data_IF_708242337439
#
_entry.id   IF_708242337439
#
_cell.length_a   1.000
_cell.length_b   1.000
_cell.length_c   1.000
_cell.angle_alpha   90.00
_cell.angle_beta   90.00
_cell.angle_gamma   90.00
#
_symmetry.space_group_name_H-M   'P 1'
#
loop_
_entity.id
_entity.type
_entity.pdbx_description
1 polymer ?
#
# COMPACT_ATOMS: atom_id res chain seq x y z
N UNK A 1 -6.11 4.28 -15.78
CA UNK A 1 -6.18 5.32 -15.78
C UNK A 1 -6.05 6.40 -16.34
N UNK A 2 -5.12 6.55 -17.66
CA UNK A 2 -4.85 7.26 -18.58
C UNK A 2 -6.17 7.45 -19.11
N UNK A 3 -7.09 6.31 -19.64
CA UNK A 3 -8.08 6.23 -20.40
C UNK A 3 -9.54 7.33 -20.08
N UNK A 4 -8.84 7.39 -18.13
CA UNK A 4 -10.27 7.58 -17.37
C UNK A 4 -10.29 9.13 -17.13
N UNK A 5 -8.63 9.88 -17.21
CA UNK A 5 -8.29 10.53 -17.25
C UNK A 5 -9.01 11.54 -18.73
N UNK A 6 -7.83 10.77 -19.68
CA UNK A 6 -8.37 11.35 -21.06
C UNK A 6 -10.09 11.32 -21.23
N UNK A 7 -10.95 10.68 -20.90
CA UNK A 7 -12.61 10.53 -21.39
C UNK A 7 -13.19 11.51 -20.00
N UNK A 8 -12.55 12.08 -18.92
CA UNK A 8 -12.57 13.21 -17.97
C UNK A 8 -12.67 14.20 -18.56
N UNK A 9 -11.61 14.28 -19.49
CA UNK A 9 -10.91 15.91 -20.29
C UNK A 9 -10.19 16.52 -19.05
N UNK A 10 -9.76 15.64 -18.57
CA UNK A 10 -8.48 16.26 -16.87
C UNK A 10 -7.27 15.96 -17.71
N UNK A 11 -6.39 17.22 -17.67
CA UNK A 11 -4.83 17.18 -18.48
C UNK A 11 -3.99 16.34 -17.24
N UNK A 12 -3.33 15.65 -17.72
CA UNK A 12 -2.34 14.51 -16.85
C UNK A 12 -0.75 14.55 -17.69
N UNK A 13 -0.34 14.50 -16.45
CA UNK A 13 1.69 13.51 -17.19
C UNK A 13 1.64 12.48 -16.43
N UNK A 14 2.49 11.88 -16.90
CA UNK A 14 2.92 10.35 -16.51
C UNK A 14 4.68 10.52 -16.38
N UNK A 15 5.20 9.62 -15.52
CA UNK A 15 6.79 9.40 -15.28
C UNK A 15 6.42 7.94 -14.68
N UNK A 16 7.10 7.16 -15.36
CA UNK A 16 6.96 5.53 -15.17
C UNK A 16 8.73 5.10 -15.11
N UNK A 17 9.05 3.82 -15.18
CA UNK A 17 10.66 3.22 -15.18
C UNK A 17 10.68 3.31 -17.22
N UNK A 18 10.08 3.26 -17.74
CA UNK A 18 10.09 3.85 -19.32
C UNK A 18 10.22 5.05 -19.92
N UNK A 19 9.86 6.12 -19.10
CA UNK A 19 10.40 7.64 -19.51
C UNK A 19 11.75 7.92 -19.40
N UNK A 20 12.61 8.26 -19.97
CA UNK A 20 13.73 8.43 -20.39
C UNK A 20 14.43 9.58 -19.08
N UNK A 21 15.19 9.83 -18.86
CA UNK A 21 15.82 10.21 -17.86
C UNK A 21 16.01 11.64 -18.89
N UNK A 22 16.41 11.74 -20.19
CA UNK A 22 16.22 13.52 -20.19
C UNK A 22 14.83 14.10 -20.39
N UNK A 23 13.67 13.40 -20.90
CA UNK A 23 12.18 14.15 -20.12
C UNK A 23 11.78 13.97 -19.37
N UNK A 24 12.33 13.06 -18.13
CA UNK A 24 11.87 14.09 -16.79
C UNK A 24 12.32 14.72 -16.45
N UNK A 25 13.31 15.41 -16.51
CA UNK A 25 13.48 17.14 -16.25
C UNK A 25 12.38 18.59 -17.10
N UNK A 26 12.03 17.59 -18.16
CA UNK A 26 10.87 18.45 -18.52
C UNK A 26 9.77 18.63 -18.10
N UNK A 27 9.37 17.37 -17.70
CA UNK A 27 7.67 16.88 -16.98
C UNK A 27 7.68 17.77 -15.90
N UNK A 28 8.87 17.23 -14.96
CA UNK A 28 8.86 18.67 -13.88
C UNK A 28 8.64 19.73 -13.46
N UNK A 29 9.74 19.95 -14.97
CA UNK A 29 9.65 21.85 -15.25
C UNK A 29 7.85 22.24 -15.45
N UNK A 30 7.41 21.10 -16.44
CA UNK A 30 5.72 21.53 -17.17
C UNK A 30 4.99 21.43 -15.45
N UNK A 31 4.97 20.39 -14.61
CA UNK A 31 4.28 20.36 -13.32
C UNK A 31 4.15 21.22 -12.33
N UNK A 32 5.19 22.09 -12.17
CA UNK A 32 5.72 22.94 -11.15
C UNK A 32 6.13 24.30 -11.53
N UNK A 33 5.38 24.36 -13.01
CA UNK A 33 5.40 25.58 -13.74
C UNK A 33 3.59 26.04 -12.83
N UNK A 34 3.88 27.35 -12.46
CA UNK A 34 2.72 28.36 -11.69
C UNK A 34 1.35 28.22 -12.84
N UNK A 35 1.80 28.56 -13.78
CA UNK A 35 1.01 28.26 -15.40
C UNK A 35 0.59 27.13 -15.75
N UNK A 36 1.08 26.16 -15.04
CA UNK A 36 0.50 24.89 -15.63
C UNK A 36 -0.93 24.38 -15.89
N UNK A 37 -1.41 24.23 -16.74
CA UNK A 37 -2.67 23.31 -17.08
C UNK A 37 -2.78 21.81 -16.88
N UNK A 38 -1.58 21.26 -15.81
CA UNK A 38 -1.44 19.99 -15.84
C UNK A 38 -2.09 19.99 -14.33
N UNK A 39 -3.43 19.01 -13.64
CA UNK A 39 -3.12 19.17 -12.29
C UNK A 39 -2.96 17.56 -11.65
N UNK A 40 -2.98 16.96 -12.83
CA UNK A 40 -2.47 15.80 -12.27
C UNK A 40 -1.33 15.00 -12.95
N UNK A 41 -0.50 14.26 -11.70
CA UNK A 41 1.07 13.45 -12.33
C UNK A 41 0.78 12.33 -11.36
N UNK A 42 0.55 11.09 -12.83
CA UNK A 42 0.68 9.89 -12.76
C UNK A 42 2.24 9.46 -12.53
N UNK A 43 2.65 8.95 -11.28
CA UNK A 43 3.77 7.98 -11.10
C UNK A 43 3.69 6.50 -10.42
N UNK A 44 4.34 5.95 -11.63
CA UNK A 44 4.80 4.65 -10.37
C UNK A 44 5.54 5.28 -8.71
N UNK A 45 5.32 4.17 -7.88
CA UNK A 45 6.10 4.47 -6.48
C UNK A 45 7.37 4.10 -6.98
N UNK A 46 8.38 3.12 -7.62
CA UNK A 46 9.54 2.85 -7.63
C UNK A 46 9.55 3.79 -8.50
N UNK A 47 9.29 4.78 -9.05
CA UNK A 47 9.99 5.67 -10.40
C UNK A 47 9.68 7.19 -9.25
N UNK A 48 8.61 7.33 -8.29
CA UNK A 48 8.36 8.41 -7.51
C UNK A 48 9.74 8.05 -6.65
N UNK A 49 10.66 6.95 -5.89
CA UNK A 49 11.60 7.08 -5.05
C UNK A 49 12.80 7.56 -5.91
N UNK A 50 12.84 7.69 -7.55
CA UNK A 50 14.26 8.52 -7.65
C UNK A 50 14.42 9.98 -7.37
N UNK A 51 13.65 10.32 -6.49
CA UNK A 51 14.38 11.82 -5.83
C UNK A 51 13.31 12.95 -6.92
N UNK A 52 12.39 13.01 -7.10
CA UNK A 52 11.88 13.88 -7.98
C UNK A 52 11.82 15.13 -6.97
N UNK A 53 11.01 15.94 -7.85
CA UNK A 53 11.16 17.37 -6.87
C UNK A 53 9.65 17.97 -7.32
N UNK A 54 8.35 17.65 -6.76
CA UNK A 54 6.85 18.08 -6.41
C UNK A 54 5.93 18.82 -5.46
N UNK A 55 7.41 20.05 -5.83
CA UNK A 55 7.02 20.67 -4.61
C UNK A 55 5.68 22.06 -4.75
N UNK A 56 5.07 22.09 -6.00
CA UNK A 56 3.93 22.26 -6.20
C UNK A 56 3.10 21.48 -6.22
N UNK A 57 3.16 20.51 -5.70
CA UNK A 57 1.84 19.31 -5.59
C UNK A 57 1.46 19.44 -4.29
N UNK A 58 0.20 19.47 -3.97
CA UNK A 58 -0.84 19.70 -2.58
C UNK A 58 -1.41 18.24 -2.01
N UNK A 59 -1.64 17.67 -3.01
CA UNK A 59 -2.73 16.11 -2.81
C UNK A 59 -1.73 15.08 -3.51
N UNK A 60 -1.61 13.73 -2.58
CA UNK A 60 -1.04 12.95 -2.87
C UNK A 60 -2.20 11.48 -2.72
N UNK A 61 -2.60 10.86 -3.55
CA UNK A 61 -3.31 9.36 -3.32
C UNK A 61 -2.32 8.52 -4.01
N UNK A 62 -2.73 7.30 -3.06
CA UNK A 62 -1.69 6.26 -3.66
C UNK A 62 -2.78 5.31 -3.42
N UNK A 63 -2.66 4.34 -4.50
CA UNK A 63 -3.45 3.26 -4.51
C UNK A 63 -3.17 1.85 -4.49
N UNK A 64 -1.71 1.52 -4.61
CA UNK A 64 -1.03 0.52 -4.30
C UNK A 64 -0.29 0.46 -3.25
N UNK A 65 -0.36 -0.25 -2.46
CA UNK A 65 -0.08 -0.40 -0.62
C UNK A 65 1.43 -0.96 -1.06
N UNK A 66 2.62 -0.57 -0.86
CA UNK A 66 4.13 -1.17 -1.28
C UNK A 66 4.32 -2.45 0.29
N UNK A 67 4.42 -3.32 0.15
CA UNK A 67 5.06 -4.13 1.40
C UNK A 67 6.71 -3.58 1.67
N UNK A 68 6.70 -2.51 1.71
CA UNK A 68 8.11 -1.47 1.40
C UNK A 68 7.46 -0.74 1.90
N UNK A 69 7.00 0.30 3.74
CA UNK A 69 6.74 1.34 4.02
C UNK A 69 7.57 2.40 3.48
N UNK A 70 8.59 2.28 3.50
CA UNK A 70 9.56 3.35 3.00
C UNK A 70 9.27 4.09 1.39
N UNK A 71 8.91 3.12 0.83
CA UNK A 71 8.96 3.28 -1.04
C UNK A 71 7.37 4.16 -0.76
N UNK A 72 6.50 4.49 -0.08
CA UNK A 72 5.24 5.47 0.04
C UNK A 72 5.87 6.52 0.78
N UNK A 73 6.44 6.27 1.69
CA UNK A 73 6.77 7.60 2.89
C UNK A 73 7.59 8.17 1.45
N UNK A 74 8.54 7.89 1.26
CA UNK A 74 9.18 8.60 0.13
C UNK A 74 8.96 9.34 -0.85
N UNK A 75 7.52 8.74 -1.70
CA UNK A 75 6.80 9.30 -2.43
C UNK A 75 5.83 10.30 -2.02
N UNK A 76 5.61 10.20 -0.43
CA UNK A 76 4.72 11.39 -0.21
C UNK A 76 5.49 12.90 0.45
N UNK A 77 7.20 12.30 1.07
CA UNK A 77 8.45 13.42 0.95
C UNK A 77 8.42 13.89 -0.26
N UNK A 78 7.94 13.67 -1.66
CA UNK A 78 8.46 14.26 -3.18
C UNK A 78 7.15 15.42 -2.69
N UNK A 79 6.35 15.51 -2.31
CA UNK A 79 5.13 16.91 -2.21
C UNK A 79 5.84 17.37 -0.81
N UNK A 80 5.86 17.04 0.27
CA UNK A 80 6.03 17.50 1.66
C UNK A 80 7.54 17.79 1.71
N UNK A 81 7.91 18.64 0.83
CA UNK A 81 9.01 19.31 1.26
C UNK A 81 9.43 20.61 1.20
N UNK A 82 10.63 21.14 1.48
CA UNK A 82 10.78 22.39 1.71
C UNK A 82 10.99 23.51 1.06
N UNK A 83 9.57 24.37 0.57
CA UNK A 83 9.28 25.02 -0.28
C UNK A 83 7.78 25.38 -0.82
N UNK A 84 6.86 24.01 -0.31
CA UNK A 84 6.01 23.80 -0.57
C UNK A 84 5.32 24.94 0.60
N UNK A 85 4.29 25.72 -0.15
CA UNK A 85 3.45 26.39 0.68
C UNK A 85 1.77 25.92 0.78
N UNK A 86 1.15 25.20 0.12
CA UNK A 86 0.21 24.62 0.22
C UNK A 86 -0.04 23.44 1.44
N UNK A 87 -1.22 23.18 1.98
CA UNK A 87 -1.28 22.37 3.17
C UNK A 87 -1.40 20.72 2.01
N UNK A 88 -0.20 19.78 2.45
CA UNK A 88 -0.26 18.58 2.06
C UNK A 88 -1.01 17.65 2.45
N UNK A 89 -2.29 16.94 1.32
CA UNK A 89 -3.11 15.80 1.86
C UNK A 89 -2.43 14.62 1.20
N UNK A 90 -2.32 13.41 2.39
CA UNK A 90 -2.06 11.92 1.34
C UNK A 90 -3.39 10.90 1.90
N UNK A 91 -3.81 10.59 1.04
CA UNK A 91 -5.03 9.84 1.10
C UNK A 91 -4.62 8.49 0.28
N UNK A 92 -4.66 7.17 0.88
CA UNK A 92 -4.33 5.94 0.71
C UNK A 92 -5.88 4.87 0.36
N UNK A 93 -6.00 4.96 -0.91
CA UNK A 93 -6.82 4.27 -1.57
C UNK A 93 -6.80 2.80 -1.06
N UNK A 94 -7.83 2.21 0.06
CA UNK A 94 -8.23 0.67 0.03
C UNK A 94 -8.95 0.03 -0.10
N UNK A 95 -9.27 -0.86 -0.43
CA UNK A 95 -10.33 -2.28 -0.84
C UNK A 95 -10.41 -2.98 0.56
N UNK A 96 -11.67 -2.56 1.06
CA UNK A 96 -12.22 -3.84 2.25
C UNK A 96 -12.41 -4.76 2.21
N UNK A 97 -12.17 -5.79 2.96
CA UNK A 97 -11.76 -6.90 2.83
C UNK A 97 -10.95 -7.85 1.72
N UNK A 98 -9.91 -7.05 1.64
CA UNK A 98 -9.07 -7.32 0.52
C UNK A 98 -7.68 -7.48 1.00
N UNK A 99 -6.55 -8.31 0.13
CA UNK A 99 -5.63 -8.98 0.30
C UNK A 99 -4.70 -7.53 0.87
N UNK A 100 -5.01 -6.10 0.32
CA UNK A 100 -4.63 -4.95 0.71
C UNK A 100 -4.51 -4.54 1.65
N UNK A 101 -5.45 -5.06 2.63
CA UNK A 101 -5.69 -4.79 4.32
C UNK A 101 -4.30 -5.45 4.97
N UNK A 102 -3.66 -6.77 4.61
CA UNK A 102 -2.89 -7.66 5.14
C UNK A 102 -1.17 -6.94 4.66
N UNK A 103 -1.35 -6.30 3.54
CA UNK A 103 -0.32 -5.81 2.74
C UNK A 103 0.45 -4.43 4.03
N UNK A 104 -1.41 -3.65 4.04
CA UNK A 104 -1.15 -2.57 4.91
C UNK A 104 -0.47 -2.84 6.19
N UNK A 105 -1.30 -3.44 7.08
CA UNK A 105 -0.79 -4.22 8.19
C UNK A 105 0.37 -4.75 8.63
N UNK A 106 0.88 -5.48 7.27
CA UNK A 106 2.50 -5.58 7.30
C UNK A 106 3.25 -4.48 7.36
N UNK A 107 2.99 -3.24 6.30
CA UNK A 107 4.00 -2.59 6.23
C UNK A 107 3.77 -1.66 7.92
N UNK A 108 2.57 -0.95 8.34
CA UNK A 108 2.47 -0.80 9.53
C UNK A 108 3.34 -1.35 10.53
N UNK A 109 3.34 -2.84 10.00
CA UNK A 109 4.27 -3.37 11.75
C UNK A 109 5.66 -3.28 11.67
N UNK A 110 6.19 -3.36 9.92
CA UNK A 110 7.58 -2.60 9.92
C UNK A 110 7.86 -1.56 10.13
N UNK A 111 7.09 -0.28 9.85
CA UNK A 111 7.17 1.17 10.33
C UNK A 111 7.42 0.70 11.92
N UNK A 112 6.18 0.60 12.96
CA UNK A 112 6.16 0.54 14.36
C UNK A 112 7.64 -0.19 14.53
N UNK A 113 8.32 -1.04 14.25
CA UNK A 113 9.49 -1.71 14.50
C UNK A 113 10.42 -0.66 14.41
N UNK A 114 10.60 -0.54 12.80
CA UNK A 114 11.57 0.80 12.79
C UNK A 114 11.63 2.05 13.44
N UNK A 115 10.36 2.61 14.21
CA UNK A 115 10.13 3.39 15.03
C UNK A 115 10.59 2.69 16.13
N UNK A 116 10.02 2.15 16.88
CA UNK A 116 10.76 1.68 17.76
C UNK A 116 12.31 1.40 18.24
N UNK A 117 13.16 0.68 17.01
CA UNK A 117 14.93 0.77 16.95
C UNK A 117 15.26 2.14 16.85
N UNK A 118 14.67 3.22 16.07
CA UNK A 118 15.14 4.70 16.30
C UNK A 118 14.85 5.36 18.02
N UNK A 119 13.46 5.30 18.24
CA UNK A 119 13.03 6.07 19.06
C UNK A 119 14.04 5.54 20.46
N UNK A 120 14.15 4.17 20.21
CA UNK A 120 14.52 3.05 21.65
C UNK A 120 16.33 4.03 22.18
N UNK A 121 16.89 4.56 20.70
CA UNK A 121 18.06 5.31 21.37
C UNK A 121 19.36 4.27 20.69
N UNK A 122 19.13 3.26 20.13
CA UNK A 122 20.01 2.15 19.76
C UNK A 122 21.12 2.68 19.35
N UNK A 123 21.13 4.26 18.96
CA UNK A 123 22.20 4.88 18.48
C UNK A 123 22.65 5.92 19.30
N UNK A 124 22.24 6.35 20.83
CA UNK A 124 22.82 7.39 21.03
C UNK A 124 23.34 6.66 23.12
N UNK A 125 24.23 6.79 22.71
CA UNK A 125 25.28 6.19 23.94
C UNK A 125 25.21 7.07 25.54
N UNK A 126 24.28 8.16 25.49
CA UNK A 126 24.12 8.91 26.53
C UNK A 126 22.95 8.58 27.19
N UNK A 127 22.13 7.91 26.94
CA UNK A 127 20.53 7.21 27.90
C UNK A 127 20.78 6.16 28.72
N UNK A 128 20.65 5.85 30.01
CA UNK A 128 20.80 5.38 30.93
C UNK A 128 20.02 4.48 30.62
N UNK A 129 20.43 2.90 31.09
CA UNK A 129 19.29 1.40 30.61
C UNK A 129 17.84 1.72 31.68
N UNK A 130 18.01 2.38 32.39
CA UNK A 130 16.66 2.76 33.01
C UNK A 130 15.99 3.17 32.26
N UNK A 131 15.73 4.84 31.94
CA UNK A 131 15.45 5.24 31.02
C UNK A 131 14.67 4.52 29.76
N UNK A 132 15.79 4.24 28.94
CA UNK A 132 15.26 3.08 27.55
C UNK A 132 14.20 2.10 28.11
N UNK A 133 14.01 1.33 29.14
CA UNK A 133 13.40 0.23 29.60
C UNK A 133 11.45 0.85 29.78
N UNK A 134 11.88 2.47 30.43
CA UNK A 134 10.61 2.78 30.90
C UNK A 134 9.63 3.21 29.84
N UNK A 135 10.61 4.04 28.50
CA UNK A 135 10.39 4.54 27.17
C UNK A 135 9.60 3.31 26.48
N UNK A 136 10.58 2.42 26.62
CA UNK A 136 10.03 1.72 25.66
C UNK A 136 8.91 0.66 25.72
N UNK A 137 8.59 0.63 27.28
CA UNK A 137 7.19 0.06 28.16
C UNK A 137 6.21 0.86 27.57
N UNK A 138 6.44 2.43 27.77
CA UNK A 138 5.65 3.06 26.81
C UNK A 138 4.91 2.87 25.62
N UNK A 139 6.31 2.79 24.79
CA UNK A 139 5.77 2.67 23.17
C UNK A 139 4.63 1.25 23.11
N UNK A 140 5.06 -0.22 23.54
CA UNK A 140 4.58 -0.78 23.72
C UNK A 140 3.28 -1.40 24.33
N UNK A 141 2.50 -0.27 25.04
CA UNK A 141 1.65 -0.16 25.64
C UNK A 141 0.53 0.84 24.49
N UNK A 142 0.90 1.67 23.94
CA UNK A 142 0.53 3.04 23.04
C UNK A 142 0.08 1.66 21.40
N UNK A 143 0.85 0.90 20.86
CA UNK A 143 0.37 -0.28 20.19
C UNK A 143 -0.90 -1.23 20.32
N UNK A 144 -0.84 -1.59 21.62
CA UNK A 144 -1.91 -2.88 21.54
C UNK A 144 -3.60 -2.21 21.87
N UNK A 145 -3.49 -0.39 21.89
CA UNK A 145 -4.97 -0.01 21.64
C UNK A 145 -5.00 0.40 20.02
N UNK A 146 -4.10 -0.34 19.10
CA UNK A 146 -4.53 0.75 17.68
C UNK A 146 -5.26 -0.55 17.06
N UNK A 147 -4.50 -1.74 16.97
CA UNK A 147 -5.07 -2.85 16.43
C UNK A 147 -6.76 -2.89 16.14
N UNK A 148 -7.79 -2.59 16.82
CA UNK A 148 -8.76 -2.68 16.55
C UNK A 148 -10.00 -2.06 15.67
N UNK A 149 -8.82 -1.13 15.07
CA UNK A 149 -10.07 -0.03 13.84
C UNK A 149 -11.02 -1.13 13.03
N UNK A 150 -11.72 -1.47 12.89
CA UNK A 150 -12.40 -2.10 11.63
C UNK A 150 -12.67 -0.89 10.43
N UNK A 151 -11.99 -1.70 9.43
CA UNK A 151 -11.95 -0.71 8.14
C UNK A 151 -13.25 -0.51 7.41
N UNK A 152 -13.96 0.75 8.06
CA UNK A 152 -15.41 0.85 7.39
C UNK A 152 -15.09 2.00 6.23
N UNK A 153 -16.24 1.60 5.06
CA UNK A 153 -16.26 2.70 4.28
C UNK A 153 -16.53 3.56 4.57
N UNK A 154 -15.71 5.00 4.16
CA UNK A 154 -16.42 6.21 4.82
C UNK A 154 -17.63 6.55 4.00
N UNK A 155 -18.55 7.05 4.48
CA UNK A 155 -19.57 7.96 3.99
C UNK A 155 -19.37 9.58 2.59
N UNK A 156 -20.28 10.14 1.96
CA UNK A 156 -19.52 11.14 1.33
C UNK A 156 -19.11 12.29 2.40
N UNK A 157 -20.00 12.71 3.29
CA UNK A 157 -19.78 13.83 4.43
C UNK A 157 -18.28 13.77 4.72
N UNK A 158 -17.97 12.45 5.85
CA UNK A 158 -17.02 11.71 6.10
C UNK A 158 -15.75 12.00 4.89
N UNK A 159 -15.91 11.22 3.92
CA UNK A 159 -14.73 11.88 2.44
C UNK A 159 -14.39 13.53 2.64
N UNK A 160 -15.30 13.83 2.62
CA UNK A 160 -15.70 15.50 2.27
C UNK A 160 -14.84 16.46 3.57
N UNK A 161 -15.10 15.78 4.75
CA UNK A 161 -14.49 16.29 5.72
C UNK A 161 -12.71 16.15 5.81
N UNK A 162 -12.44 14.78 5.37
CA UNK A 162 -11.06 14.48 5.21
C UNK A 162 -10.55 15.17 4.26
N UNK A 163 -11.10 15.25 2.88
CA UNK A 163 -10.22 16.51 1.98
C UNK A 163 -10.32 17.70 2.13
N UNK A 164 -11.11 18.36 2.71
CA UNK A 164 -11.75 20.02 2.77
C UNK A 164 -10.73 20.39 3.61
N UNK A 165 -9.71 21.49 2.91
CA UNK A 165 -8.72 22.15 3.94
C UNK A 165 -9.60 23.47 4.84
N UNK A 166 -10.55 23.72 3.88
CA UNK A 166 -11.16 25.12 4.47
C UNK A 166 -12.68 25.04 4.36
N UNK A 167 -14.05 25.99 5.25
CA UNK A 167 -15.37 25.72 5.09
C UNK A 167 -15.59 25.73 3.67
N UNK A 168 -15.10 26.29 2.76
CA UNK A 168 -15.84 27.18 1.91
C UNK A 168 -15.24 25.62 0.78
N UNK A 169 -14.53 24.88 0.59
CA UNK A 169 -14.13 23.78 -0.03
C UNK A 169 -15.64 22.78 0.62
N UNK A 170 -15.72 22.47 1.85
CA UNK A 170 -16.18 21.96 2.22
C UNK A 170 -17.92 22.53 1.85
N UNK A 171 -18.02 23.17 1.73
CA UNK A 171 -19.57 24.17 1.01
C UNK A 171 -19.58 23.47 0.04
N UNK A 172 -18.48 23.42 -1.27
CA UNK A 172 -18.07 23.53 -2.64
C UNK A 172 -18.41 22.08 -2.89
N UNK A 173 -17.71 21.19 -2.19
CA UNK A 173 -18.29 19.41 -2.23
C UNK A 173 -19.57 18.96 -1.32
N UNK A 174 -20.14 20.01 -0.51
CA UNK A 174 -21.20 19.17 -0.23
C UNK A 174 -22.28 19.75 -1.77
N UNK A 175 -22.40 20.89 -2.11
CA UNK A 175 -23.04 21.33 -3.68
C UNK A 175 -22.91 20.39 -4.64
N UNK A 176 -21.72 20.21 -4.49
CA UNK A 176 -21.33 19.31 -5.44
C UNK A 176 -22.23 17.47 -5.63
N UNK A 177 -22.49 17.08 -4.63
CA UNK A 177 -22.96 16.14 -3.86
C UNK A 177 -24.64 16.20 -4.02
N UNK A 178 -24.84 17.05 -3.75
CA UNK A 178 -26.21 17.81 -3.72
C UNK A 178 -26.66 17.93 -5.50
N UNK A 179 -25.90 17.98 -6.12
CA UNK A 179 -26.24 18.48 -7.74
C UNK A 179 -26.18 16.75 -8.25
N UNK A 180 -25.24 16.06 -7.86
CA UNK A 180 -25.01 14.59 -8.48
C UNK A 180 -26.18 13.92 -8.56
N UNK A 181 -26.80 14.09 -6.58
CA UNK A 181 -27.68 13.24 -6.30
C UNK A 181 -29.09 13.94 -7.25
N UNK A 182 -29.14 15.28 -7.51
CA UNK A 182 -30.04 15.72 -8.33
C UNK A 182 -30.34 15.12 -9.83
N UNK A 183 -29.44 15.01 -9.70
CA UNK A 183 -29.05 14.63 -11.66
C UNK A 183 -29.08 13.13 -11.46
N UNK A 184 -29.16 12.24 -10.91
CA UNK A 184 -29.28 10.47 -10.27
C UNK A 184 -30.83 11.09 -10.53
N UNK A 185 -30.92 11.63 -9.67
CA UNK A 185 -32.67 11.50 -9.25
C UNK A 185 -33.68 12.01 -10.64
N UNK A 186 -32.99 12.51 -11.58
CA UNK A 186 -33.83 13.16 -12.96
C UNK A 186 -33.94 11.80 -13.80
N UNK A 187 -32.95 10.83 -13.45
CA UNK A 187 -32.74 9.58 -14.26
C UNK A 187 -33.89 8.33 -14.01
N UNK A 188 -34.40 8.70 -12.48
CA UNK A 188 -35.55 7.93 -12.36
C UNK A 188 -35.16 6.65 -12.62
N UNK A 189 -36.04 5.72 -13.20
CA UNK A 189 -36.33 4.35 -13.77
C UNK A 189 -34.57 3.81 -14.40
N UNK A 190 -33.71 5.02 -14.75
CA UNK A 190 -32.38 4.83 -15.90
C UNK A 190 -31.57 4.92 -14.82
N UNK A 191 -31.49 5.14 -13.37
CA UNK A 191 -30.85 4.87 -12.22
C UNK A 191 -30.15 3.60 -12.45
N UNK A 192 -28.33 4.07 -12.29
CA UNK A 192 -27.51 2.75 -11.98
C UNK A 192 -26.77 2.73 -10.76
N UNK A 193 -26.47 1.69 -10.08
CA UNK A 193 -25.89 1.82 -8.92
C UNK A 193 -24.68 2.16 -9.24
N UNK A 194 -24.17 2.54 -8.00
CA UNK A 194 -22.51 3.77 -7.89
C UNK A 194 -21.52 2.42 -8.53
N UNK A 195 -21.25 1.04 -8.03
CA UNK A 195 -20.70 0.54 -8.96
C UNK A 195 -21.40 -0.78 -9.86
N UNK A 196 -20.93 -1.00 -10.66
CA UNK A 196 -20.99 -1.97 -11.39
C UNK A 196 -21.61 -3.14 -10.68
N UNK A 197 -23.02 -3.58 -10.70
CA UNK A 197 -23.67 -5.23 -10.54
C UNK A 197 -22.51 -6.07 -11.63
N UNK A 198 -23.35 -7.56 -11.05
CA UNK A 198 -22.74 -8.85 -11.66
C UNK A 198 -23.49 -8.72 -13.02
N UNK A 199 -24.89 -8.66 -12.82
CA UNK A 199 -25.42 -8.43 -14.04
C UNK A 199 -25.24 -7.58 -15.42
N UNK A 200 -24.11 -6.67 -14.80
CA UNK A 200 -23.81 -5.92 -16.06
C UNK A 200 -22.31 -6.06 -16.65
N UNK A 201 -21.57 -7.38 -15.88
CA UNK A 201 -20.51 -7.71 -16.51
C UNK A 201 -20.50 -8.31 -17.06
N UNK A 202 -19.74 -8.56 -18.56
CA UNK A 202 -19.75 -9.32 -19.65
C UNK A 202 -19.68 -10.72 -19.45
N UNK A 203 -20.32 -11.21 -20.44
CA UNK A 203 -20.58 -13.19 -20.03
C UNK A 203 -18.96 -13.46 -19.91
N UNK A 204 -18.35 -13.59 -20.11
CA UNK A 204 -16.77 -13.55 -20.51
C UNK A 204 -16.09 -13.33 -19.48
N UNK A 205 -16.23 -12.75 -18.26
CA UNK A 205 -15.59 -12.86 -17.11
C UNK A 205 -16.31 -13.44 -15.79
N UNK A 206 -17.79 -13.32 -16.16
CA UNK A 206 -18.81 -14.55 -15.50
C UNK A 206 -18.75 -15.90 -15.92
N UNK A 207 -17.29 -16.38 -15.18
CA UNK A 207 -17.03 -17.76 -15.43
C UNK A 207 -18.01 -18.52 -14.29
N UNK A 208 -18.71 -19.44 -15.01
CA UNK A 208 -19.64 -20.38 -13.36
C UNK A 208 -18.25 -20.80 -12.98
N UNK A 209 -18.72 -20.59 -11.50
CA UNK A 209 -18.12 -21.36 -10.38
C UNK A 209 -17.59 -23.14 -10.45
N UNK A 210 -18.10 -23.53 -11.22
CA UNK A 210 -17.81 -24.64 -11.44
C UNK A 210 -16.30 -24.66 -12.75
N UNK A 211 -16.44 -23.84 -13.47
CA UNK A 211 -14.91 -23.02 -14.30
C UNK A 211 -14.15 -23.32 -13.91
N UNK A 212 -14.45 -22.00 -12.58
CA UNK A 212 -13.37 -21.95 -11.72
C UNK A 212 -13.43 -22.61 -11.19
N UNK A 213 -13.11 -23.75 -10.31
CA UNK A 213 -12.99 -24.36 -9.29
C UNK A 213 -11.72 -25.30 -10.08
N UNK A 214 -12.61 -25.69 -11.46
CA UNK A 214 -11.44 -26.42 -11.95
C UNK A 214 -10.29 -25.88 -12.59
N UNK A 215 -10.39 -24.57 -12.23
CA UNK A 215 -8.58 -23.96 -12.90
C UNK A 215 -7.94 -23.72 -11.07
N UNK A 216 -8.51 -23.43 -10.10
CA UNK A 216 -7.82 -23.50 -8.86
C UNK A 216 -7.71 -24.96 -8.06
N UNK A 217 -8.48 -25.80 -8.60
CA UNK A 217 -8.35 -27.11 -7.61
C UNK A 217 -8.35 -28.14 -9.13
N UNK A 218 -7.02 -27.56 -10.05
CA UNK A 218 -6.32 -28.43 -10.30
C UNK A 218 -5.84 -28.93 -8.79
N UNK A 219 -6.50 -30.57 -8.67
CA UNK A 219 -5.97 -31.39 -7.99
C UNK A 219 -4.35 -31.59 -8.60
N UNK A 220 -3.74 -31.43 -7.11
CA UNK A 220 -1.95 -31.93 -7.33
C UNK A 220 -1.51 -33.43 -8.12
N UNK A 221 -2.41 -33.39 -9.48
CA UNK A 221 -1.42 -34.39 -10.40
C UNK A 221 -0.18 -33.57 -10.07
N UNK A 222 0.66 -33.83 -9.05
CA UNK A 222 1.85 -33.99 -9.51
C UNK A 222 2.92 -34.15 -10.96
N UNK A 223 2.42 -33.44 -11.45
CA UNK A 223 3.16 -33.29 -13.35
C UNK A 223 4.35 -32.70 -12.90
N UNK A 224 5.53 -33.99 -12.43
CA UNK A 224 6.58 -33.57 -12.80
C UNK A 224 7.33 -32.46 -13.92
N UNK A 225 7.06 -31.29 -14.03
CA UNK A 225 7.47 -30.18 -14.93
C UNK A 225 8.80 -30.09 -14.62
N UNK A 226 9.57 -31.46 -14.94
CA UNK A 226 11.33 -30.78 -14.44
C UNK A 226 12.26 -32.22 -15.67
N UNK A 227 12.68 -31.34 -16.49
CA UNK A 227 14.23 -32.35 -17.26
C UNK A 227 14.71 -32.27 -16.02
N UNK A 228 15.07 -33.23 -15.56
CA UNK A 228 15.78 -34.75 -14.34
C UNK A 228 17.55 -33.20 -14.10
N UNK A 229 17.08 -32.25 -13.53
CA UNK A 229 18.06 -31.25 -12.97
C UNK A 229 17.92 -31.08 -11.43
N UNK A 230 19.36 -32.25 -11.11
CA UNK A 230 19.63 -32.42 -9.36
C UNK A 230 18.84 -31.81 -8.42
N UNK A 231 18.24 -32.98 -7.85
CA UNK A 231 17.65 -33.11 -6.45
C UNK A 231 18.86 -32.48 -5.14
N UNK A 232 18.13 -31.15 -4.55
CA UNK A 232 19.31 -30.74 -3.27
C UNK A 232 19.18 -31.93 -2.13
N UNK A 233 19.99 -32.16 -1.82
CA UNK A 233 19.29 -33.65 -0.48
C UNK A 233 18.97 -32.12 0.44
N UNK A 234 17.89 -33.00 1.09
CA UNK A 234 17.22 -32.12 1.84
C UNK A 234 18.12 -32.59 3.09
N UNK A 235 18.86 -31.35 4.26
CA UNK A 235 19.28 -30.93 5.54
C UNK A 235 17.87 -31.25 6.26
N UNK A 236 17.88 -32.02 6.91
CA UNK A 236 17.17 -32.55 8.66
C UNK A 236 17.44 -31.68 9.28
N UNK A 237 17.27 -30.42 10.38
CA UNK A 237 17.68 -30.43 11.36
C UNK A 237 17.51 -30.88 12.61
N UNK A 238 16.57 -31.97 12.28
CA UNK A 238 16.64 -32.66 14.28
C UNK A 238 17.55 -32.97 14.67
N UNK A 239 18.41 -32.08 14.96
CA UNK A 239 19.83 -33.05 15.68
C UNK A 239 19.91 -32.87 17.13
N UNK A 240 18.81 -33.55 17.51
CA UNK A 240 18.75 -34.45 18.89
C UNK A 240 18.90 -35.66 19.13
N UNK A 241 20.37 -36.45 18.95
CA UNK A 241 20.22 -37.92 19.28
C UNK A 241 19.52 -37.62 20.89
N UNK A 242 18.59 -38.75 21.07
CA UNK A 242 18.24 -39.17 22.44
C UNK A 242 19.40 -39.75 23.50
N UNK A 243 18.89 -39.35 24.65
CA UNK A 243 20.29 -39.50 25.43
C UNK A 243 20.36 -40.80 25.36
N UNK A 244 19.58 -42.04 25.56
CA UNK A 244 19.89 -43.42 25.41
C UNK A 244 20.44 -43.92 24.30
N UNK A 245 20.82 -43.24 23.11
CA UNK A 245 21.49 -43.40 21.70
C UNK A 245 22.98 -43.07 22.18
N UNK A 246 23.38 -41.68 23.04
CA UNK A 246 24.48 -40.74 22.81
C UNK A 246 25.04 -41.87 24.42
N UNK A 247 24.39 -42.56 25.11
CA UNK A 247 25.06 -43.43 26.01
C UNK A 247 25.34 -44.75 25.71
N UNK A 248 24.38 -45.15 24.51
CA UNK A 248 25.56 -46.13 23.92
C UNK A 248 26.79 -46.14 23.34
N UNK A 249 26.75 -45.14 22.78
CA UNK A 249 27.56 -44.47 21.80
C UNK A 249 29.18 -44.68 22.85
N UNK A 250 28.60 -43.97 23.74
CA UNK A 250 30.07 -44.12 25.12
C UNK A 250 30.43 -45.00 25.48
N UNK A 251 29.71 -46.33 26.10
CA UNK A 251 29.98 -47.61 26.23
C UNK A 251 30.65 -48.23 25.17
N UNK A 252 30.67 -48.21 23.35
CA UNK A 252 30.98 -48.65 22.59
C UNK A 252 32.47 -47.66 22.57
N UNK A 253 32.83 -46.67 22.83
CA UNK A 253 34.43 -45.95 23.12
C UNK A 253 34.92 -46.50 23.90
N UNK A 254 34.59 -47.08 24.77
CA UNK A 254 35.44 -47.88 25.86
C UNK A 254 35.74 -49.09 25.86
N UNK A 255 35.72 -49.59 24.69
CA UNK A 255 36.05 -50.97 24.42
C UNK A 255 36.63 -51.05 23.22
N UNK A 256 37.09 -49.99 22.53
CA UNK A 256 38.28 -49.81 21.72
C UNK A 256 39.52 -49.51 22.26
#
# INVERSE_FOLDING_TARGET
>A
MEDYLGWRGFQYLRLDGTTKAEDRGELLRKFNSPESDYFVFLLSTRAGGLGLNLQSADTVIIFDSDWNPHQDLQAQDRAHRIGQKNEVRVLRLMTVNSVEERILAAARYKLNMDEKVIQAGMFDQKSTGSERQQFLKTILHQDEADDEEENEVPDDETVNQMIARCEAEFELFQKMDLERRREDSKLGAERRPRLMEEQELPNWLVKEDEEVEKWTGEEEEERFYGRGSRQRKEVDYTDSLTEKEWLKHIQRKKRQ
#
